data_IF_453596864148
#
_entry.id   IF_453596864148
#
_cell.length_a   1.000
_cell.length_b   1.000
_cell.length_c   1.000
_cell.angle_alpha   90.00
_cell.angle_beta   90.00
_cell.angle_gamma   90.00
#
_symmetry.space_group_name_H-M   'P 1'
#
loop_
_entity.id
_entity.type
_entity.pdbx_description
1 polymer ?
#
# COMPACT_ATOMS: atom_id res chain seq x y z
N UNK A 1 -37.34 26.52 -11.56
CA UNK A 1 -36.38 26.78 -10.91
C UNK A 1 -36.17 25.53 -10.29
N UNK A 2 -35.41 24.35 -11.07
CA UNK A 2 -35.20 22.73 -10.69
C UNK A 2 -34.04 22.66 -10.03
N UNK A 3 -33.89 22.69 -8.71
CA UNK A 3 -33.02 22.44 -8.12
C UNK A 3 -32.44 20.84 -8.59
N UNK A 4 -31.09 20.81 -9.27
CA UNK A 4 -30.47 19.59 -9.99
C UNK A 4 -29.84 19.46 -8.14
N UNK A 5 -30.39 18.62 -7.76
CA UNK A 5 -29.48 18.19 -6.44
C UNK A 5 -28.51 17.80 -6.92
N UNK A 6 -27.49 18.58 -6.27
CA UNK A 6 -25.74 18.16 -6.23
C UNK A 6 -25.52 16.59 -5.91
N UNK A 7 -26.33 15.23 -6.72
CA UNK A 7 -26.08 14.20 -6.08
C UNK A 7 -24.81 13.94 -5.73
N UNK A 8 -23.96 14.12 -4.63
CA UNK A 8 -23.07 13.32 -4.01
C UNK A 8 -22.77 11.77 -4.21
N UNK A 9 -21.94 10.81 -4.81
CA UNK A 9 -21.65 9.48 -4.56
C UNK A 9 -20.33 9.34 -4.10
N UNK A 10 -19.97 8.27 -3.46
CA UNK A 10 -18.78 7.83 -3.09
C UNK A 10 -17.65 8.18 -4.65
N UNK A 11 -16.68 8.36 -4.26
CA UNK A 11 -15.64 8.32 -4.86
C UNK A 11 -14.63 7.22 -5.55
N UNK A 12 -15.13 6.13 -6.53
CA UNK A 12 -14.74 5.03 -6.72
C UNK A 12 -12.95 5.05 -7.11
N UNK A 13 -12.27 5.85 -7.08
CA UNK A 13 -10.56 6.15 -7.11
C UNK A 13 -10.55 6.27 -5.39
N UNK A 14 -11.15 6.77 -4.78
CA UNK A 14 -10.93 6.74 -3.52
C UNK A 14 -10.82 5.01 -3.18
N UNK A 15 -11.96 4.71 -3.24
CA UNK A 15 -12.38 3.32 -2.60
C UNK A 15 -11.68 2.60 -3.29
N UNK A 16 -10.98 2.45 -3.94
CA UNK A 16 -9.37 1.42 -5.51
C UNK A 16 -8.55 2.16 -4.34
N UNK A 17 -8.49 3.18 -4.16
CA UNK A 17 -6.95 3.39 -3.27
C UNK A 17 -6.66 2.68 -2.42
N UNK A 18 -8.02 3.31 -1.32
CA UNK A 18 -8.11 2.17 0.23
C UNK A 18 -8.17 1.05 -0.13
N UNK A 19 -8.46 0.35 -1.06
CA UNK A 19 -7.97 -1.34 -0.95
C UNK A 19 -6.78 -1.62 -1.71
N UNK A 20 -6.33 -1.22 -2.40
CA UNK A 20 -4.89 -1.35 -2.53
C UNK A 20 -3.44 -0.74 -1.49
N UNK A 21 -4.43 0.12 -0.68
CA UNK A 21 -3.37 0.42 0.44
C UNK A 21 -3.34 -0.77 1.21
N UNK A 22 -4.62 -1.16 1.87
CA UNK A 22 -4.94 -2.22 2.39
C UNK A 22 -3.94 -3.51 1.96
N UNK A 23 -4.34 -4.07 0.44
CA UNK A 23 -3.39 -5.37 0.26
C UNK A 23 -1.97 -5.21 -0.01
N UNK A 24 -1.22 -3.67 -0.06
CA UNK A 24 0.07 -3.71 0.11
C UNK A 24 0.47 -3.69 1.22
N UNK A 25 -0.25 -2.88 2.33
CA UNK A 25 0.60 -3.31 3.86
C UNK A 25 0.07 -4.47 4.46
N UNK A 26 -0.77 -5.74 4.08
CA UNK A 26 -0.83 -6.90 4.12
C UNK A 26 0.58 -7.72 3.80
N UNK A 27 0.87 -7.37 2.12
CA UNK A 27 1.93 -7.60 1.32
C UNK A 27 3.53 -7.43 1.88
N UNK A 28 3.39 -6.29 2.45
CA UNK A 28 4.73 -5.87 3.09
C UNK A 28 4.17 -6.40 4.41
N UNK A 29 3.77 -6.31 5.46
CA UNK A 29 3.56 -7.45 7.02
C UNK A 29 4.22 -8.79 6.20
N UNK A 30 3.73 -9.01 5.34
CA UNK A 30 4.20 -10.84 5.32
C UNK A 30 5.27 -11.34 4.53
N UNK A 31 6.38 -9.90 3.83
CA UNK A 31 7.42 -9.72 3.61
C UNK A 31 8.43 -9.37 4.86
N UNK A 32 7.85 -9.24 5.54
CA UNK A 32 8.55 -8.23 6.25
C UNK A 32 9.07 -9.91 7.46
N UNK A 33 7.99 -10.51 7.86
CA UNK A 33 7.98 -11.50 8.86
C UNK A 33 8.50 -12.92 7.87
N UNK A 34 8.30 -13.05 6.64
CA UNK A 34 9.11 -13.97 5.74
C UNK A 34 11.07 -13.94 5.91
N UNK A 35 11.25 -12.45 6.19
CA UNK A 35 12.38 -12.02 6.46
C UNK A 35 12.72 -12.17 7.67
N UNK A 36 12.28 -11.82 8.83
CA UNK A 36 12.56 -12.47 10.16
C UNK A 36 13.17 -13.90 10.61
N UNK A 37 12.55 -14.15 9.80
CA UNK A 37 12.79 -15.80 10.21
C UNK A 37 14.36 -16.00 9.95
N UNK A 38 14.57 -15.95 8.70
CA UNK A 38 16.61 -16.21 7.82
C UNK A 38 17.38 -15.26 8.71
N UNK A 39 16.40 -14.16 9.15
CA UNK A 39 17.81 -13.03 10.07
C UNK A 39 18.11 -13.66 11.10
N UNK A 40 17.34 -14.05 11.92
CA UNK A 40 17.16 -14.78 13.27
C UNK A 40 18.16 -15.65 13.10
N UNK A 41 18.16 -16.64 12.46
CA UNK A 41 18.94 -17.78 12.06
C UNK A 41 20.06 -17.44 12.28
N UNK A 42 20.86 -16.36 10.78
CA UNK A 42 21.90 -16.09 10.57
C UNK A 42 22.32 -15.13 11.94
N UNK A 43 22.31 -14.16 12.31
CA UNK A 43 22.44 -13.61 12.87
C UNK A 43 22.49 -13.68 14.68
N UNK A 44 21.25 -14.36 15.17
CA UNK A 44 20.83 -15.06 16.77
C UNK A 44 22.13 -16.69 16.97
N UNK A 45 22.49 -17.18 15.90
CA UNK A 45 22.74 -18.49 16.37
C UNK A 45 23.86 -19.00 15.96
N UNK A 46 24.84 -19.69 16.18
CA UNK A 46 26.38 -20.21 15.22
C UNK A 46 26.21 -21.27 14.14
N UNK A 47 24.87 -21.75 13.70
CA UNK A 47 24.65 -22.83 12.61
C UNK A 47 25.99 -22.20 11.65
N UNK A 48 26.37 -21.21 11.20
CA UNK A 48 27.49 -21.10 9.90
C UNK A 48 28.26 -20.31 10.42
N UNK A 49 29.19 -20.24 10.68
CA UNK A 49 30.93 -19.32 11.33
C UNK A 49 31.80 -19.49 10.35
N UNK A 50 32.48 -18.23 10.79
CA UNK A 50 33.45 -17.68 9.50
C UNK A 50 33.61 -16.23 8.88
N UNK A 51 34.40 -16.05 8.01
CA UNK A 51 34.08 -14.69 7.05
C UNK A 51 33.45 -14.42 6.55
N UNK A 52 33.17 -15.68 5.53
CA UNK A 52 31.99 -15.56 4.65
C UNK A 52 30.41 -15.57 5.31
N UNK A 53 29.96 -16.55 6.14
CA UNK A 53 29.01 -16.26 7.21
C UNK A 53 28.81 -15.07 7.60
N UNK A 54 29.27 -14.50 7.95
CA UNK A 54 29.74 -13.05 8.74
C UNK A 54 29.40 -11.73 7.38
N UNK A 55 29.87 -12.05 6.73
CA UNK A 55 29.59 -11.10 5.51
C UNK A 55 27.88 -11.49 4.92
N UNK A 56 27.41 -13.04 4.73
CA UNK A 56 26.11 -13.02 4.32
C UNK A 56 25.58 -12.77 5.35
N UNK A 57 25.50 -12.71 6.56
CA UNK A 57 24.34 -11.92 7.41
C UNK A 57 24.30 -10.42 7.41
N UNK A 58 25.58 -10.07 7.08
CA UNK A 58 25.19 -8.58 7.25
C UNK A 58 24.92 -7.82 5.72
N UNK A 59 24.78 -8.65 4.25
CA UNK A 59 24.22 -8.59 3.70
C UNK A 59 22.81 -8.67 3.42
N UNK A 60 22.30 -9.98 3.86
CA UNK A 60 21.10 -10.15 4.21
C UNK A 60 20.54 -8.97 5.22
N UNK A 61 21.04 -8.38 6.38
CA UNK A 61 20.75 -7.06 7.23
C UNK A 61 20.29 -6.26 6.34
N UNK A 62 21.17 -5.89 5.40
CA UNK A 62 21.17 -4.34 4.45
C UNK A 62 20.38 -4.71 3.59
N UNK A 63 19.79 -5.80 3.24
CA UNK A 63 18.98 -6.47 1.98
C UNK A 63 17.58 -5.89 3.14
N UNK A 64 17.35 -6.42 3.87
CA UNK A 64 15.92 -6.51 4.68
C UNK A 64 15.57 -4.75 4.81
N UNK A 65 17.17 -4.10 5.56
CA UNK A 65 16.58 -2.82 5.80
C UNK A 65 16.02 -2.10 4.41
N UNK A 66 16.80 -2.12 3.71
CA UNK A 66 16.49 -1.25 2.30
C UNK A 66 15.10 -1.87 1.54
N UNK A 67 14.44 -3.25 2.15
CA UNK A 67 13.09 -3.84 1.68
C UNK A 67 12.50 -3.09 2.16
N UNK A 68 12.31 -3.18 3.23
CA UNK A 68 11.10 -2.07 4.64
C UNK A 68 11.24 -0.86 3.90
N UNK A 69 12.31 0.10 4.28
CA UNK A 69 12.56 1.48 3.51
C UNK A 69 11.81 1.85 2.50
N UNK A 70 11.75 0.91 1.45
CA UNK A 70 11.34 0.94 0.24
C UNK A 70 9.85 1.23 0.35
N UNK A 71 9.69 -0.21 1.23
CA UNK A 71 8.13 -0.52 1.48
C UNK A 71 7.13 0.84 1.78
N UNK A 72 7.28 1.18 3.06
CA UNK A 72 7.42 2.13 3.94
C UNK A 72 7.16 3.20 2.86
N UNK A 73 8.24 3.29 2.53
CA UNK A 73 8.12 4.57 1.54
C UNK A 73 7.01 4.90 0.41
N UNK A 74 6.80 3.21 -0.31
CA UNK A 74 5.89 3.50 -1.43
C UNK A 74 4.42 3.48 -0.31
N UNK A 75 4.06 2.70 1.08
CA UNK A 75 2.86 3.16 1.70
C UNK A 75 2.64 4.75 1.64
N UNK A 76 3.84 5.18 2.23
CA UNK A 76 3.59 6.92 3.02
C UNK A 76 3.18 7.33 1.75
N UNK A 77 3.25 7.36 0.46
CA UNK A 77 3.31 7.66 -0.73
C UNK A 77 1.79 7.24 -1.16
N UNK A 78 1.32 6.58 -1.32
CA UNK A 78 -0.48 5.93 -1.24
C UNK A 78 -1.05 6.78 -0.36
N UNK A 79 -0.75 6.68 1.09
CA UNK A 79 -1.61 7.42 1.98
C UNK A 79 -1.41 8.82 1.58
N UNK A 80 -0.60 9.41 0.95
CA UNK A 80 -0.33 10.92 0.87
C UNK A 80 -1.47 11.26 -0.24
N UNK A 81 -1.52 10.41 -1.04
CA UNK A 81 -2.26 10.57 -2.55
C UNK A 81 -3.70 10.48 -2.37
N UNK A 82 -3.92 9.31 -1.14
CA UNK A 82 -5.58 8.81 -0.91
C UNK A 82 -5.76 10.26 -0.05
N UNK A 83 -5.20 10.79 0.92
CA UNK A 83 -5.41 12.29 1.40
C UNK A 83 -5.81 13.19 0.80
N UNK A 84 -5.31 12.98 -0.73
CA UNK A 84 -5.50 14.55 -1.40
C UNK A 84 -6.67 14.00 -2.29
N UNK A 85 -7.21 12.45 -2.51
CA UNK A 85 -8.61 12.06 -3.36
C UNK A 85 -9.75 12.98 -2.05
N UNK A 86 -10.87 13.41 -2.91
CA UNK A 86 -12.22 13.85 -2.01
C UNK A 86 -12.60 12.32 -1.92
N UNK A 87 -12.82 12.27 -1.46
CA UNK A 87 -14.39 11.11 -0.70
C UNK A 87 -15.55 10.79 -1.39
N UNK A 88 -16.07 11.52 -2.09
CA UNK A 88 -17.19 11.70 -2.88
C UNK A 88 -16.71 12.59 -3.99
N UNK A 89 -17.71 12.49 -4.96
CA UNK A 89 -17.66 12.99 -6.27
C UNK A 89 -18.95 13.24 -6.82
N UNK A 90 -19.21 14.53 -7.44
CA UNK A 90 -20.76 14.60 -7.85
C UNK A 90 -21.01 13.51 -8.71
N UNK A 91 -22.18 13.00 -9.09
CA UNK A 91 -22.68 11.38 -9.93
C UNK A 91 -23.25 12.25 -11.07
N UNK A 92 -22.36 11.95 -12.36
CA UNK A 92 -22.82 12.61 -13.90
C UNK A 92 -23.28 11.35 -14.42
N UNK A 93 -24.97 11.35 -13.42
CA UNK A 93 -26.16 10.18 -13.98
C UNK A 93 -26.58 11.31 -14.93
N UNK A 94 -26.37 10.95 -16.09
CA UNK A 94 -27.27 11.99 -17.21
C UNK A 94 -28.50 11.51 -16.99
N UNK A 95 -29.52 12.81 -16.33
CA UNK A 95 -30.62 12.64 -16.55
C UNK A 95 -31.63 11.86 -17.49
N UNK A 96 -32.25 10.76 -17.03
CA UNK A 96 -32.97 10.24 -18.75
C UNK A 96 -34.18 11.52 -19.49
N UNK A 97 -33.32 11.49 -21.02
CA UNK A 97 -33.46 12.36 -22.23
C UNK A 97 -35.37 12.79 -21.51
N UNK A 98 -36.01 13.38 -21.54
CA UNK A 98 -37.51 13.96 -20.98
C UNK A 98 -37.29 13.88 -22.63
N UNK A 99 -37.61 12.94 -23.88
CA UNK A 99 -38.01 12.93 -24.78
C UNK A 99 -38.97 13.48 -25.13
N UNK A 100 -39.33 14.65 -25.40
CA UNK A 100 -40.96 15.27 -25.47
C UNK A 100 -41.23 14.63 -27.37
N UNK A 101 -42.43 14.68 -26.77
CA UNK A 101 -42.98 13.95 -28.43
C UNK A 101 -43.23 14.73 -29.78
#
# INVERSE_FOLDING_TARGET
MSHSADHMVPNPRHQLMERTLAELRTRVADLEAALDSPHRQFAGRPVWVGPVARRFAEDLSARRARLRQVAHALIADLESELRALPTTVRSTKIPPSSGGW
#
